data_IF_939433032245
#
_entry.id   IF_939433032245
#
_cell.length_a   1.000
_cell.length_b   1.000
_cell.length_c   1.000
_cell.angle_alpha   90.00
_cell.angle_beta   90.00
_cell.angle_gamma   90.00
#
_symmetry.space_group_name_H-M   'P 1'
#
loop_
_entity.id
_entity.type
_entity.pdbx_description
1 polymer ?
#
# COMPACT_ATOMS: atom_id res chain seq x y z
N UNK A 1 2.38 8.47 -17.42
CA UNK A 1 4.10 9.24 -17.05
C UNK A 1 4.96 8.25 -16.92
N UNK A 2 6.02 7.75 -17.25
CA UNK A 2 7.07 6.87 -17.36
C UNK A 2 7.71 7.68 -15.68
N UNK A 3 8.12 6.92 -14.83
CA UNK A 3 8.47 7.28 -13.57
C UNK A 3 10.22 6.93 -14.01
N UNK A 4 10.87 8.02 -13.49
CA UNK A 4 12.36 8.55 -14.01
C UNK A 4 13.13 7.69 -12.81
N UNK A 5 14.16 6.62 -13.18
CA UNK A 5 15.04 6.08 -12.51
C UNK A 5 15.68 6.91 -11.43
N UNK A 6 15.33 6.94 -10.27
CA UNK A 6 16.88 8.20 -9.14
C UNK A 6 18.41 7.64 -9.67
N UNK A 7 19.07 9.01 -9.95
CA UNK A 7 20.28 8.51 -10.19
C UNK A 7 21.25 7.69 -8.94
N UNK A 8 22.43 6.47 -9.13
CA UNK A 8 22.61 5.97 -8.78
C UNK A 8 23.55 6.99 -7.42
N UNK A 9 24.02 6.44 -6.38
CA UNK A 9 24.39 7.48 -5.00
C UNK A 9 24.09 8.91 -4.76
N UNK A 10 22.21 8.73 -5.04
CA UNK A 10 21.73 10.28 -4.63
C UNK A 10 20.89 9.97 -3.44
N UNK A 11 20.85 8.65 -3.18
CA UNK A 11 19.22 8.00 -2.41
C UNK A 11 20.02 6.93 -1.30
N UNK A 12 20.74 6.37 -1.38
CA UNK A 12 21.06 5.41 -1.19
C UNK A 12 21.67 5.23 0.25
N UNK A 13 22.03 5.98 0.33
CA UNK A 13 22.66 6.60 2.25
C UNK A 13 21.57 7.44 3.11
N UNK A 14 20.99 7.83 2.42
CA UNK A 14 19.54 8.50 3.19
C UNK A 14 18.24 7.31 3.13
N UNK A 15 18.46 6.09 2.95
CA UNK A 15 17.56 4.93 3.15
C UNK A 15 18.22 4.11 4.24
N UNK A 16 17.90 3.70 5.08
CA UNK A 16 18.15 2.20 5.62
C UNK A 16 16.88 1.30 5.66
N UNK A 17 17.20 -0.19 5.43
CA UNK A 17 16.33 -0.86 5.44
C UNK A 17 16.30 -1.11 7.11
N UNK A 18 14.64 -0.90 7.81
CA UNK A 18 14.34 -1.62 8.83
C UNK A 18 13.18 -2.97 8.87
N UNK A 19 13.62 -3.82 10.32
CA UNK A 19 13.37 -4.86 10.40
C UNK A 19 11.72 -4.63 11.08
N UNK A 20 10.93 -4.99 10.03
CA UNK A 20 9.20 -5.10 11.21
C UNK A 20 8.62 -6.00 10.91
N UNK A 21 7.60 -6.54 11.87
CA UNK A 21 6.98 -7.50 12.32
C UNK A 21 5.99 -7.41 11.23
N UNK A 22 5.54 -8.74 10.88
CA UNK A 22 4.59 -9.04 9.52
C UNK A 22 3.21 -8.74 10.56
N UNK A 23 3.27 -9.58 11.83
CA UNK A 23 1.63 -9.21 12.44
C UNK A 23 1.62 -7.87 12.56
N UNK A 24 2.01 -7.18 12.58
CA UNK A 24 1.94 -5.89 13.18
C UNK A 24 1.62 -4.87 11.71
N UNK A 25 1.41 -5.34 10.74
CA UNK A 25 1.17 -4.84 9.51
C UNK A 25 -0.44 -4.94 8.99
N UNK A 26 -0.75 -4.30 8.39
CA UNK A 26 -2.25 -3.69 7.51
C UNK A 26 -2.28 -4.10 6.20
N UNK A 27 -2.71 -4.70 5.83
CA UNK A 27 -3.24 -4.82 3.90
C UNK A 27 -4.83 -4.67 4.07
N UNK A 28 -5.01 -3.37 3.24
CA UNK A 28 -6.54 -3.46 2.17
C UNK A 28 -6.32 -4.14 1.37
N UNK A 29 -7.44 -4.87 1.02
CA UNK A 29 -7.99 -5.64 -0.36
C UNK A 29 -9.37 -6.28 -0.31
N UNK A 30 -9.32 -5.77 -1.99
CA UNK A 30 -11.06 -5.70 -2.54
C UNK A 30 -11.37 -6.97 -1.83
N UNK A 31 -10.46 -8.47 -2.34
CA UNK A 31 -10.43 -9.52 -2.80
C UNK A 31 -9.74 -10.44 -1.52
N UNK A 32 -9.63 -10.23 -0.38
CA UNK A 32 -8.62 -10.72 0.78
C UNK A 32 -8.55 -12.60 0.43
N UNK A 33 -9.25 -13.14 -0.03
CA UNK A 33 -9.39 -14.49 -0.25
C UNK A 33 -8.49 -14.85 -1.49
N UNK A 34 -8.45 -14.21 -2.48
CA UNK A 34 -8.00 -14.45 -4.18
C UNK A 34 -7.39 -13.41 -4.65
N UNK A 35 -7.02 -12.21 -4.13
CA UNK A 35 -5.75 -11.35 -4.55
C UNK A 35 -4.64 -11.73 -3.50
N UNK A 36 -3.68 -11.58 -4.93
CA UNK A 36 -2.24 -12.66 -4.25
C UNK A 36 -1.75 -11.34 -3.30
N UNK A 37 -0.80 -11.87 -2.24
CA UNK A 37 -0.21 -11.18 -1.51
C UNK A 37 0.90 -10.15 -2.45
N UNK A 38 1.09 -9.86 -3.21
CA UNK A 38 1.81 -9.42 -3.95
C UNK A 38 1.52 -9.13 -5.41
N UNK A 39 1.60 -7.35 -5.39
CA UNK A 39 0.97 -7.01 -6.74
C UNK A 39 1.81 -7.79 -8.16
N UNK A 40 1.62 -7.47 -9.34
CA UNK A 40 2.03 -7.90 -10.28
C UNK A 40 2.64 -6.45 -11.32
N UNK A 41 3.08 -5.55 -11.06
CA UNK A 41 3.48 -4.56 -11.46
C UNK A 41 2.62 -3.33 -11.91
N UNK A 42 1.77 -2.92 -11.46
CA UNK A 42 0.91 -1.94 -11.94
C UNK A 42 1.41 -0.57 -11.13
N UNK A 43 2.05 -0.94 -9.66
CA UNK A 43 2.32 0.44 -8.76
C UNK A 43 3.15 0.86 -8.71
N UNK A 44 3.64 2.03 -7.96
CA UNK A 44 5.03 3.24 -8.35
C UNK A 44 6.02 2.15 -7.68
N UNK A 45 5.71 1.16 -6.89
CA UNK A 45 6.88 0.64 -6.33
C UNK A 45 6.92 -1.32 -6.84
N UNK A 46 6.38 -1.46 -7.83
CA UNK A 46 6.59 -2.76 -8.36
C UNK A 46 8.03 -2.79 -9.40
N UNK A 47 8.39 -3.19 -10.42
CA UNK A 47 9.68 -3.29 -11.07
C UNK A 47 9.34 -2.39 -11.73
N UNK A 48 10.66 -1.60 -12.19
CA UNK A 48 10.59 -0.50 -13.16
C UNK A 48 10.93 -1.11 -14.30
N UNK A 49 11.39 -2.27 -14.71
CA UNK A 49 11.61 -2.44 -15.61
C UNK A 49 10.37 -3.49 -16.44
N UNK A 50 10.16 -2.93 -17.69
CA UNK A 50 9.20 -2.90 -18.52
C UNK A 50 9.06 -4.24 -19.28
N UNK A 51 10.49 -4.83 -18.96
CA UNK A 51 10.79 -6.15 -19.56
C UNK A 51 10.78 -7.20 -18.77
N UNK A 52 10.41 -6.50 -17.43
CA UNK A 52 10.48 -8.03 -16.90
C UNK A 52 8.86 -7.71 -15.26
N UNK A 53 8.13 -7.03 -16.39
CA UNK A 53 7.00 -6.63 -15.43
C UNK A 53 6.13 -7.91 -15.12
N UNK A 54 5.44 -8.12 -13.83
CA UNK A 54 5.13 -9.29 -13.03
C UNK A 54 6.18 -10.77 -12.63
N UNK A 55 7.86 -10.15 -12.87
CA UNK A 55 8.71 -11.10 -12.48
C UNK A 55 9.08 -10.62 -10.97
N UNK A 56 8.41 -9.26 -10.62
CA UNK A 56 8.54 -8.50 -9.30
C UNK A 56 7.17 -8.56 -8.61
N UNK A 57 7.06 -8.85 -7.62
CA UNK A 57 5.26 -8.12 -6.72
C UNK A 57 5.85 -7.71 -5.49
N UNK A 58 4.92 -6.30 -5.28
CA UNK A 58 4.99 -5.55 -4.18
C UNK A 58 4.08 -6.02 -3.33
N UNK A 59 4.10 -5.85 -2.02
CA UNK A 59 3.03 -5.98 -0.69
C UNK A 59 2.59 -4.74 -0.24
N UNK A 60 1.85 -4.03 -0.68
CA UNK A 60 1.66 -2.31 -0.35
C UNK A 60 0.96 -3.12 1.41
N UNK A 61 1.16 -2.58 2.49
CA UNK A 61 1.01 -2.64 4.00
C UNK A 61 1.21 -1.03 4.10
N UNK A 62 0.77 -0.98 5.53
CA UNK A 62 1.04 0.12 6.49
C UNK A 62 0.94 -0.42 8.20
N UNK A 63 1.29 0.31 8.75
CA UNK A 63 1.47 -0.13 10.38
C UNK A 63 -0.01 0.38 11.08
N UNK A 64 -0.59 1.01 10.05
CA UNK A 64 -1.83 1.21 10.78
C UNK A 64 -3.31 1.12 9.46
N UNK A 65 -4.18 1.38 10.36
CA UNK A 65 -5.38 1.29 9.30
C UNK A 65 -6.10 2.39 8.60
N UNK A 66 -5.46 3.66 9.36
CA UNK A 66 -5.70 4.70 9.11
C UNK A 66 -5.05 5.40 8.03
N UNK A 67 -3.46 4.67 8.02
CA UNK A 67 -2.26 4.94 7.43
C UNK A 67 -2.64 4.72 6.22
N UNK A 68 -3.31 3.19 5.87
CA UNK A 68 -3.07 2.16 4.64
C UNK A 68 -4.93 3.14 4.09
N UNK A 69 -5.99 3.31 4.69
CA UNK A 69 -6.68 4.13 4.13
C UNK A 69 -6.31 6.02 3.45
N UNK A 70 -5.12 6.04 3.94
CA UNK A 70 -5.33 7.58 3.55
C UNK A 70 -4.13 7.47 2.14
N UNK A 71 -3.31 6.48 2.16
CA UNK A 71 -2.70 6.01 1.32
C UNK A 71 -3.90 5.19 0.08
N UNK A 72 -4.49 5.08 0.31
CA UNK A 72 -5.49 4.65 -0.77
C UNK A 72 -6.40 5.62 -1.20
N UNK A 73 -7.09 6.37 -0.62
CA UNK A 73 -7.37 7.30 -1.02
C UNK A 73 -6.74 8.72 -1.88
N UNK A 74 -5.56 8.90 -1.51
CA UNK A 74 -4.43 9.86 -2.29
C UNK A 74 -3.93 8.76 -3.32
N UNK A 75 -3.74 7.75 -3.73
CA UNK A 75 -3.55 6.87 -4.34
C UNK A 75 -4.60 6.97 -5.55
N UNK A 76 -5.83 6.96 -5.14
CA UNK A 76 -7.31 6.84 -6.28
C UNK A 76 -7.39 8.48 -6.79
N UNK A 77 -7.31 9.22 -5.29
CA UNK A 77 -8.15 10.71 -6.08
C UNK A 77 -7.44 11.59 -5.77
N UNK A 78 -5.94 11.32 -5.23
CA UNK A 78 -5.27 12.64 -5.47
C UNK A 78 -4.45 13.19 -6.97
N UNK A 79 -4.48 14.68 -6.63
CA UNK A 79 -4.20 15.12 -7.91
C UNK A 79 -3.31 16.00 -7.84
N UNK A 80 -2.42 16.36 -8.33
CA UNK A 80 -1.30 17.81 -8.22
C UNK A 80 -2.09 18.48 -9.70
N UNK A 81 -1.85 19.71 -8.87
CA UNK A 81 -2.71 20.79 -8.96
C UNK A 81 -2.00 22.70 -8.91
N UNK A 82 -1.30 22.61 -9.75
CA UNK A 82 -0.61 24.35 -9.74
C UNK A 82 0.85 23.83 -8.49
N UNK A 83 0.94 22.89 -8.14
CA UNK A 83 2.61 22.90 -7.53
C UNK A 83 2.30 21.87 -6.44
N UNK A 84 1.31 22.07 -6.06
CA UNK A 84 0.62 21.09 -4.70
C UNK A 84 -0.46 19.70 -4.87
N UNK A 85 -0.33 18.80 -4.06
CA UNK A 85 -0.98 17.66 -3.92
C UNK A 85 -2.63 18.06 -2.97
N UNK A 86 -3.22 17.72 -3.81
CA UNK A 86 -4.85 17.82 -3.38
C UNK A 86 -5.81 16.64 -3.56
N UNK A 87 -6.63 16.60 -2.41
CA UNK A 87 -7.50 15.50 -2.60
C UNK A 87 -8.87 16.23 -2.65
N UNK A 88 -9.87 15.82 -2.92
CA UNK A 88 -11.23 16.19 -2.45
C UNK A 88 -11.63 16.12 -1.62
N UNK A 89 -12.40 16.86 -0.81
CA UNK A 89 -12.86 16.64 0.73
C UNK A 89 -13.79 15.33 0.71
N UNK A 90 -14.69 15.50 -0.49
CA UNK A 90 -15.86 14.09 -0.77
C UNK A 90 -15.19 13.01 -0.47
N UNK A 91 -14.13 12.85 -0.82
CA UNK A 91 -13.26 11.30 -0.97
C UNK A 91 -12.46 11.04 0.81
N UNK A 92 -12.50 12.14 1.33
CA UNK A 92 -12.17 11.94 2.71
C UNK A 92 -13.01 11.44 3.51
N UNK A 93 -14.68 12.44 3.39
CA UNK A 93 -15.88 12.43 4.78
C UNK A 93 -17.11 11.38 3.91
N UNK A 94 -16.82 10.61 3.02
CA UNK A 94 -17.86 9.68 2.74
C UNK A 94 -17.24 8.13 2.57
N UNK A 95 -16.38 8.56 2.82
CA UNK A 95 -15.23 7.01 2.66
C UNK A 95 -15.03 6.71 4.72
N UNK A 96 -15.67 5.30 5.20
CA UNK A 96 -15.81 4.67 6.10
C UNK A 96 -14.80 3.50 6.12
N UNK A 97 -14.10 3.83 7.34
CA UNK A 97 -13.72 2.70 7.33
C UNK A 97 -14.13 1.54 8.97
N UNK A 98 -14.69 0.65 8.61
CA UNK A 98 -15.30 -0.23 9.87
C UNK A 98 -14.08 -1.76 9.52
N UNK A 99 -13.85 -1.91 11.35
CA UNK A 99 -13.42 -3.15 11.27
C UNK A 99 -13.76 -3.75 12.46
N UNK A 100 -14.15 -5.58 11.99
CA UNK A 100 -14.59 -6.49 12.99
C UNK A 100 -13.19 -7.10 13.15
N UNK A 101 -13.54 -7.38 14.84
CA UNK A 101 -12.69 -8.43 15.21
C UNK A 101 -13.58 -9.68 15.75
N UNK A 102 -12.42 -10.43 14.28
CA UNK A 102 -13.19 -11.66 14.35
C UNK A 102 -12.31 -12.50 15.69
N UNK A 103 -13.03 -12.89 16.54
CA UNK A 103 -12.69 -13.75 17.91
C UNK A 103 -11.77 -15.11 17.31
N UNK A 104 -11.21 -15.71 18.06
CA UNK A 104 -10.52 -16.77 17.91
C UNK A 104 -12.06 -17.62 18.29
N UNK A 105 -12.03 -18.70 17.44
CA UNK A 105 -13.24 -19.94 18.13
C UNK A 105 -12.58 -19.92 19.40
N UNK A 106 -13.20 -20.09 20.34
CA UNK A 106 -13.18 -20.97 21.73
C UNK A 106 -12.74 -22.71 21.15
N UNK A 107 -11.67 -23.15 21.78
CA UNK A 107 -11.44 -24.54 21.50
C UNK A 107 -12.39 -24.94 22.43
N UNK A 108 -13.18 -26.27 21.51
CA UNK A 108 -13.94 -27.15 22.72
C UNK A 108 -13.41 -27.53 24.00
N UNK A 109 -13.87 -27.54 24.93
CA UNK A 109 -13.27 -28.27 26.32
C UNK A 109 -13.67 -29.60 25.45
N UNK A 110 -12.54 -30.35 26.19
CA UNK A 110 -11.98 -32.18 26.23
C UNK A 110 -12.83 -32.65 26.94
#
# INVERSE_FOLDING_TARGET
MSLRLPKTGTFEDLLRPVRVEVSSLVRLSRYPATEPYWSSGVYRFDDPDPGRAGEFGACYTAGSIEGRLRESVIHESGRFVDGVYEVPSAELTERWCASRAIGKRPANPS
#
